data_IF_083031442497
#
_entry.id   IF_083031442497
#
_cell.length_a   1.000
_cell.length_b   1.000
_cell.length_c   1.000
_cell.angle_alpha   90.00
_cell.angle_beta   90.00
_cell.angle_gamma   90.00
#
_symmetry.space_group_name_H-M   'P 1'
#
loop_
_entity.id
_entity.type
_entity.pdbx_description
1 polymer ?
#
# COMPACT_ATOMS: atom_id res chain seq x y z
N UNK A 1 9.00 26.13 25.81
CA UNK A 1 8.30 25.29 25.25
C UNK A 1 8.87 24.25 24.12
N UNK A 2 9.23 22.87 24.66
CA UNK A 2 9.42 21.48 23.83
C UNK A 2 9.22 21.59 22.67
N UNK A 3 9.15 22.12 21.32
CA UNK A 3 8.64 21.32 20.11
C UNK A 3 8.39 19.85 19.82
N UNK A 4 6.92 19.36 19.82
CA UNK A 4 6.62 18.50 19.37
C UNK A 4 7.10 17.49 17.98
N UNK A 5 7.66 16.74 18.65
CA UNK A 5 8.68 16.05 17.27
C UNK A 5 7.16 15.54 16.25
N UNK A 6 7.65 15.95 15.11
CA UNK A 6 6.49 15.83 14.14
C UNK A 6 6.93 14.30 13.23
N UNK A 7 5.83 13.20 13.63
CA UNK A 7 6.04 11.84 13.13
C UNK A 7 5.93 12.14 11.29
N UNK A 8 6.98 10.95 10.91
CA UNK A 8 6.70 11.67 9.47
C UNK A 8 4.86 10.52 9.02
N UNK A 9 4.10 11.34 8.55
CA UNK A 9 3.02 10.79 7.68
C UNK A 9 3.07 9.52 7.63
N UNK A 10 1.57 8.36 7.50
CA UNK A 10 1.50 8.01 6.88
C UNK A 10 1.29 7.87 5.27
N UNK A 11 1.61 7.46 4.68
CA UNK A 11 0.89 7.76 3.05
C UNK A 11 -0.55 6.65 3.02
N UNK A 12 -1.19 7.58 2.47
CA UNK A 12 -2.57 7.15 2.64
C UNK A 12 -2.77 6.03 1.06
N UNK A 13 -3.99 5.23 1.12
CA UNK A 13 -4.08 4.82 -0.21
C UNK A 13 -4.16 5.43 -1.46
N UNK A 14 -3.51 5.33 -2.56
CA UNK A 14 -3.22 5.53 -3.84
C UNK A 14 -3.72 4.81 -5.01
N UNK A 15 -4.62 4.84 -5.85
CA UNK A 15 -5.32 4.20 -6.88
C UNK A 15 -4.47 3.88 -7.93
N UNK A 16 -4.14 2.56 -8.37
CA UNK A 16 -3.50 3.09 -9.52
C UNK A 16 -3.59 3.48 -10.71
N UNK A 17 -5.11 3.58 -10.57
CA UNK A 17 -5.48 4.49 -11.83
C UNK A 17 -5.62 5.63 -11.87
N UNK A 18 -4.78 6.26 -11.06
CA UNK A 18 -4.88 7.92 -10.46
C UNK A 18 -3.51 8.16 -11.99
N UNK A 19 -3.80 9.42 -12.54
CA UNK A 19 -3.24 9.61 -13.44
C UNK A 19 -2.12 10.40 -13.71
N UNK A 20 -1.15 10.35 -14.21
CA UNK A 20 0.46 11.25 -14.46
C UNK A 20 0.47 12.57 -14.26
N UNK A 21 0.84 13.07 -13.91
CA UNK A 21 1.33 14.68 -14.43
C UNK A 21 2.46 14.82 -14.78
N UNK A 22 2.31 15.07 -16.22
CA UNK A 22 3.46 15.30 -17.20
C UNK A 22 4.71 16.38 -16.75
N UNK A 23 5.65 16.20 -17.16
CA UNK A 23 6.75 16.86 -16.54
C UNK A 23 7.44 16.79 -14.74
N UNK A 24 6.54 15.75 -14.12
CA UNK A 24 7.19 15.72 -13.08
C UNK A 24 7.43 14.23 -12.98
N UNK A 25 8.34 13.62 -13.70
CA UNK A 25 9.17 12.25 -13.53
C UNK A 25 10.22 12.64 -12.44
N UNK A 26 10.28 11.66 -11.68
CA UNK A 26 11.75 11.53 -11.48
C UNK A 26 13.20 10.93 -11.76
N UNK A 27 14.13 10.83 -12.15
CA UNK A 27 15.07 10.26 -12.77
C UNK A 27 15.62 9.08 -12.65
N UNK A 28 15.90 9.11 -11.49
CA UNK A 28 15.69 7.99 -10.84
C UNK A 28 14.40 6.54 -10.46
N UNK A 29 13.50 6.42 -11.52
CA UNK A 29 12.44 5.38 -11.34
C UNK A 29 13.40 4.80 -12.14
N UNK A 30 13.41 3.55 -11.35
CA UNK A 30 14.13 2.14 -11.90
C UNK A 30 12.23 1.50 -12.60
N UNK A 31 12.15 0.99 -13.87
CA UNK A 31 11.22 0.45 -14.32
C UNK A 31 11.49 -1.62 -13.72
N UNK A 32 10.53 -1.74 -13.10
CA UNK A 32 10.58 -2.84 -13.01
C UNK A 32 10.18 -3.84 -14.03
N UNK A 33 10.44 -5.26 -14.42
CA UNK A 33 10.19 -6.34 -15.18
C UNK A 33 8.99 -6.59 -14.74
N UNK A 34 8.44 -6.16 -16.27
CA UNK A 34 6.96 -6.27 -16.64
C UNK A 34 6.27 -7.72 -16.07
N UNK A 35 7.45 -8.62 -16.38
CA UNK A 35 7.18 -10.57 -16.35
C UNK A 35 7.17 -10.73 -15.26
N UNK A 36 7.56 -9.89 -13.88
CA UNK A 36 7.55 -10.46 -12.77
C UNK A 36 6.45 -10.55 -12.06
N UNK A 37 6.24 -11.77 -11.25
CA UNK A 37 5.01 -12.30 -10.89
C UNK A 37 4.31 -11.62 -10.22
N UNK A 38 4.81 -10.52 -9.33
CA UNK A 38 4.04 -9.11 -8.56
C UNK A 38 3.94 -8.29 -9.13
N UNK A 39 4.57 -7.52 -9.96
CA UNK A 39 4.10 -7.05 -10.82
C UNK A 39 3.10 -7.17 -11.89
N UNK A 40 2.62 -8.33 -12.54
CA UNK A 40 1.51 -8.59 -13.17
C UNK A 40 0.41 -9.27 -12.28
N UNK A 41 0.52 -9.33 -10.91
CA UNK A 41 -0.57 -9.76 -10.18
C UNK A 41 -0.79 -8.66 -9.54
N UNK A 42 -0.35 -7.25 -9.33
CA UNK A 42 -0.41 -5.86 -9.14
C UNK A 42 -1.44 -5.24 -9.95
N UNK A 43 -1.48 -5.34 -11.39
CA UNK A 43 -2.04 -5.28 -12.51
C UNK A 43 -3.87 -5.95 -12.56
N UNK A 44 -3.74 -7.40 -11.63
CA UNK A 44 -4.46 -7.96 -11.96
C UNK A 44 -5.82 -7.58 -11.40
N UNK A 45 -5.04 -7.41 -9.67
CA UNK A 45 -6.26 -7.04 -8.92
C UNK A 45 -6.81 -5.63 -8.51
N UNK A 46 -8.14 -6.20 -8.12
CA UNK A 46 -8.70 -4.66 -8.37
C UNK A 46 -8.57 -3.88 -6.83
N UNK A 47 -7.74 -2.98 -7.01
CA UNK A 47 -6.77 -2.78 -5.73
C UNK A 47 -8.08 -1.14 -5.18
N UNK A 48 -8.82 -0.63 -5.90
CA UNK A 48 -9.90 0.13 -5.61
C UNK A 48 -10.77 -0.29 -4.66
N UNK A 49 -11.52 -1.37 -5.27
CA UNK A 49 -12.52 -1.86 -4.53
C UNK A 49 -12.31 -3.04 -3.27
N UNK A 50 -10.86 -3.61 -3.43
CA UNK A 50 -10.59 -4.34 -2.09
C UNK A 50 -10.21 -3.44 -0.73
N UNK A 51 -9.17 -2.80 -1.36
CA UNK A 51 -8.92 -1.35 -0.60
C UNK A 51 -10.12 -0.22 -0.05
N UNK A 52 -10.86 -0.08 -0.78
CA UNK A 52 -11.93 0.79 -0.57
C UNK A 52 -12.90 -0.07 0.76
N UNK A 53 -13.25 -1.60 0.60
CA UNK A 53 -13.77 -2.49 1.09
C UNK A 53 -13.09 -2.30 2.74
N UNK A 54 -11.55 -2.36 2.62
CA UNK A 54 -11.16 -2.74 3.96
C UNK A 54 -11.28 -1.44 4.91
N UNK A 55 -11.27 -0.29 4.19
CA UNK A 55 -11.00 1.09 4.42
C UNK A 55 -12.63 1.24 5.77
N UNK A 56 -13.48 0.68 4.70
CA UNK A 56 -14.90 0.62 5.26
C UNK A 56 -14.96 -0.14 6.42
N UNK A 57 -14.59 -1.63 6.43
CA UNK A 57 -14.59 -2.25 7.52
C UNK A 57 -14.08 -2.00 8.91
N UNK A 58 -12.80 -1.02 8.49
CA UNK A 58 -11.63 -0.98 9.50
C UNK A 58 -11.98 0.45 10.13
N UNK A 59 -12.45 1.10 9.70
CA UNK A 59 -12.67 2.79 9.82
C UNK A 59 -11.39 3.70 9.93
N UNK A 60 -11.24 4.83 10.38
CA UNK A 60 -10.60 5.68 10.25
C UNK A 60 -10.52 5.70 12.11
N UNK A 61 -9.84 5.76 13.16
CA UNK A 61 -10.20 5.92 14.58
C UNK A 61 -10.08 7.44 14.87
N UNK A 62 -10.52 8.17 15.39
CA UNK A 62 -10.62 9.61 15.82
C UNK A 62 -9.59 9.59 17.13
N UNK A 63 -8.84 8.24 17.39
CA UNK A 63 -7.82 8.11 18.62
C UNK A 63 -6.70 7.62 17.63
N UNK A 64 -5.48 7.83 18.16
CA UNK A 64 -4.51 7.24 18.28
C UNK A 64 -3.80 6.98 17.12
N UNK A 65 -3.14 5.93 16.80
CA UNK A 65 -2.47 5.73 15.57
C UNK A 65 -3.09 5.55 14.04
N UNK A 66 -3.46 6.02 13.43
CA UNK A 66 -4.31 5.86 12.35
C UNK A 66 -3.67 4.34 11.39
N UNK A 67 -4.37 3.68 10.92
CA UNK A 67 -4.27 2.26 10.21
C UNK A 67 -2.93 2.78 9.08
N UNK A 68 -2.62 0.99 8.69
CA UNK A 68 -1.65 1.30 7.76
C UNK A 68 -2.07 1.17 6.34
N UNK A 69 -1.63 1.80 5.74
CA UNK A 69 -2.16 1.61 3.76
C UNK A 69 -2.54 0.62 3.98
N UNK A 70 -4.31 0.46 3.03
CA UNK A 70 -4.73 -0.86 3.11
C UNK A 70 -3.72 -1.91 2.13
N UNK A 71 -3.42 -1.05 0.74
CA UNK A 71 -2.29 -2.48 0.10
C UNK A 71 -1.64 -2.87 0.36
N UNK A 72 -0.65 -2.55 1.82
CA UNK A 72 0.31 -2.93 2.41
C UNK A 72 -0.32 -4.24 3.36
N UNK A 73 -1.44 -4.08 3.74
CA UNK A 73 -1.94 -5.10 4.75
C UNK A 73 -2.49 -5.97 3.68
N UNK A 74 -3.44 -5.80 2.49
CA UNK A 74 -3.95 -7.01 1.71
C UNK A 74 -2.83 -7.33 1.26
N UNK A 75 -1.66 -6.97 0.77
CA UNK A 75 -0.39 -7.27 -0.23
C UNK A 75 0.08 -8.36 0.74
N UNK A 76 0.94 -8.27 1.60
CA UNK A 76 1.05 -8.82 3.05
C UNK A 76 0.32 -10.45 3.20
N UNK A 77 -0.77 -10.08 2.97
CA UNK A 77 -1.81 -11.39 3.63
C UNK A 77 -2.07 -12.03 2.09
N UNK A 78 -2.14 -11.55 0.17
CA UNK A 78 -1.87 -12.15 -0.13
C UNK A 78 -0.57 -12.95 -0.33
N UNK A 79 0.48 -12.06 -0.41
CA UNK A 79 1.71 -12.48 -0.40
C UNK A 79 2.17 -13.88 0.97
N UNK A 80 1.57 -14.08 1.91
CA UNK A 80 1.66 -14.81 2.95
C UNK A 80 1.19 -16.58 2.25
N UNK A 81 0.01 -16.10 2.09
CA UNK A 81 -1.01 -16.94 1.38
C UNK A 81 -0.37 -17.64 0.24
N UNK A 82 -0.10 -17.09 -0.83
CA UNK A 82 0.68 -17.30 -2.01
C UNK A 82 2.20 -18.40 -1.77
N UNK A 83 2.55 -17.80 -1.05
CA UNK A 83 4.49 -18.44 -0.52
C UNK A 83 4.03 -19.13 0.25
N UNK A 84 3.06 -19.40 0.95
CA UNK A 84 2.62 -20.44 2.02
C UNK A 84 3.70 -20.07 2.98
N UNK A 85 3.34 -19.00 3.55
CA UNK A 85 4.39 -18.65 4.64
C UNK A 85 4.06 -18.65 5.80
N UNK A 86 4.61 -19.26 6.41
CA UNK A 86 3.75 -19.60 8.23
C UNK A 86 5.01 -18.27 9.27
N UNK A 87 3.76 -17.94 10.18
CA UNK A 87 4.06 -16.45 11.06
C UNK A 87 5.58 -17.10 12.18
N UNK A 88 5.29 -18.50 12.00
CA UNK A 88 6.35 -18.75 13.19
C UNK A 88 7.52 -18.03 13.49
N UNK A 89 8.12 -18.00 12.20
CA UNK A 89 9.37 -17.54 11.55
C UNK A 89 10.04 -15.69 11.91
N UNK A 90 9.04 -15.19 12.22
CA UNK A 90 9.16 -13.78 12.24
C UNK A 90 9.05 -13.32 13.66
#
# INVERSE_FOLDING_TARGET
MKQRKKHAPVPGYVSPNQLDLEGFETPFEQALNPKNRWVTLANIIPWDEICNLYIKHVGVSDTGRPPINPRVVLGSVIIKHLCNLDDRET
#
